data_IF_670467318784
#
_entry.id   IF_670467318784
#
_cell.length_a   1.000
_cell.length_b   1.000
_cell.length_c   1.000
_cell.angle_alpha   90.00
_cell.angle_beta   90.00
_cell.angle_gamma   90.00
#
_symmetry.space_group_name_H-M   'P 1'
#
loop_
_entity.id
_entity.type
_entity.pdbx_description
1 polymer ?
#
# COMPACT_ATOMS: atom_id res chain seq x y z
N UNK A 1 2.34 -19.99 13.58
CA UNK A 1 2.87 -21.68 13.70
C UNK A 1 3.71 -22.39 13.11
N UNK A 2 3.82 -22.10 11.38
CA UNK A 2 4.68 -22.37 10.59
C UNK A 2 5.94 -21.76 10.25
N UNK A 3 6.29 -20.60 10.08
CA UNK A 3 7.61 -19.79 10.26
C UNK A 3 8.47 -20.61 11.26
N UNK A 4 7.98 -20.68 12.82
CA UNK A 4 8.33 -20.78 13.99
C UNK A 4 9.11 -22.05 13.80
N UNK A 5 8.31 -22.76 12.86
CA UNK A 5 8.85 -24.84 13.09
C UNK A 5 9.79 -24.99 12.00
N UNK A 6 10.03 -23.93 10.84
CA UNK A 6 10.91 -23.66 9.79
C UNK A 6 12.14 -22.84 10.23
N UNK A 7 12.11 -22.13 11.17
CA UNK A 7 13.27 -21.39 12.01
C UNK A 7 14.07 -22.34 13.08
N UNK A 8 12.97 -22.97 13.58
CA UNK A 8 13.62 -23.78 14.81
C UNK A 8 14.37 -24.74 13.73
N UNK A 9 14.35 -25.70 12.71
CA UNK A 9 14.66 -26.62 11.98
C UNK A 9 16.03 -25.65 11.35
N UNK A 10 16.12 -24.68 10.81
CA UNK A 10 17.36 -24.14 10.62
C UNK A 10 18.24 -23.50 11.28
N UNK A 11 17.99 -23.56 13.27
CA UNK A 11 18.78 -23.52 14.32
C UNK A 11 19.43 -24.40 14.86
N UNK A 12 18.93 -25.82 14.26
CA UNK A 12 19.28 -27.31 14.60
C UNK A 12 21.00 -27.42 14.58
N UNK A 13 21.53 -27.96 16.31
CA UNK A 13 23.00 -28.19 16.06
C UNK A 13 23.37 -29.16 15.31
N UNK A 14 22.42 -29.98 14.64
CA UNK A 14 22.54 -30.98 13.94
C UNK A 14 22.51 -30.36 12.29
N UNK A 15 23.47 -30.71 11.38
CA UNK A 15 23.56 -30.13 10.32
C UNK A 15 22.46 -30.95 9.09
N UNK A 16 22.51 -31.91 9.29
CA UNK A 16 21.62 -32.78 8.49
C UNK A 16 20.21 -32.97 8.50
N UNK A 17 19.43 -32.01 10.08
CA UNK A 17 18.36 -31.55 9.90
C UNK A 17 17.58 -29.75 9.65
N UNK A 18 18.96 -29.25 9.18
CA UNK A 18 18.87 -28.14 8.35
C UNK A 18 18.27 -28.13 7.35
N UNK A 19 16.70 -27.12 6.89
CA UNK A 19 16.53 -27.36 5.43
C UNK A 19 17.06 -26.80 4.49
N UNK A 20 17.25 -27.38 3.22
CA UNK A 20 17.54 -26.75 2.57
C UNK A 20 16.85 -25.24 1.82
N UNK A 21 17.61 -24.65 0.82
CA UNK A 21 16.89 -22.89 0.49
C UNK A 21 15.63 -23.37 -0.27
N UNK A 22 15.69 -24.67 -0.63
CA UNK A 22 14.61 -24.94 -1.69
C UNK A 22 12.89 -24.91 -0.44
N UNK A 23 13.19 -25.95 0.35
CA UNK A 23 12.15 -26.31 1.39
C UNK A 23 12.20 -25.16 2.00
N UNK A 24 13.04 -24.30 2.42
CA UNK A 24 12.44 -23.15 3.49
C UNK A 24 11.29 -22.25 2.45
N UNK A 25 11.41 -22.25 1.15
CA UNK A 25 10.92 -21.90 0.18
C UNK A 25 9.28 -22.22 -0.19
N UNK A 26 9.75 -23.50 0.16
CA UNK A 26 8.07 -24.28 0.00
C UNK A 26 7.22 -24.09 1.17
N UNK A 27 7.32 -23.22 2.16
CA UNK A 27 7.15 -23.92 3.75
C UNK A 27 5.96 -22.95 3.39
N UNK A 28 4.63 -23.29 4.20
CA UNK A 28 3.34 -22.97 3.82
C UNK A 28 3.21 -21.25 4.77
N UNK A 29 4.56 -20.75 5.23
CA UNK A 29 4.52 -19.25 5.78
C UNK A 29 4.55 -18.64 4.61
N UNK A 30 5.59 -19.03 3.69
CA UNK A 30 6.48 -18.39 2.26
C UNK A 30 5.24 -18.37 0.89
N UNK A 31 4.32 -19.34 1.54
CA UNK A 31 2.90 -19.57 0.34
C UNK A 31 1.88 -18.91 0.90
N UNK A 32 2.18 -17.89 2.26
CA UNK A 32 0.39 -17.26 2.73
C UNK A 32 0.23 -16.45 1.83
N UNK A 33 -1.25 -15.88 2.19
CA UNK A 33 -1.58 -15.28 1.09
C UNK A 33 -1.12 -13.74 1.17
N UNK A 34 -0.67 -12.84 2.36
CA UNK A 34 -0.14 -11.71 2.69
C UNK A 34 1.38 -12.17 1.90
N UNK A 35 2.21 -12.83 1.81
CA UNK A 35 3.78 -12.64 1.43
C UNK A 35 3.04 -13.07 -0.60
N UNK A 36 2.31 -13.71 -0.98
CA UNK A 36 1.97 -13.56 -2.31
C UNK A 36 1.56 -12.64 -2.73
N UNK A 37 0.51 -11.81 -1.87
CA UNK A 37 -0.10 -10.40 -2.03
C UNK A 37 1.68 -9.09 -2.11
N UNK A 38 1.87 -9.17 -1.37
CA UNK A 38 3.08 -8.46 -1.25
C UNK A 38 4.43 -8.54 -2.59
N UNK A 39 4.61 -9.83 -2.98
CA UNK A 39 5.02 -10.44 -4.52
C UNK A 39 4.25 -9.89 -5.42
N UNK A 40 3.03 -10.24 -5.65
CA UNK A 40 2.28 -9.92 -6.70
C UNK A 40 2.23 -8.17 -6.80
N UNK A 41 2.63 -7.43 -6.11
CA UNK A 41 2.16 -5.92 -5.99
C UNK A 41 3.70 -5.73 -5.82
N UNK A 42 4.92 -6.55 -5.82
CA UNK A 42 6.28 -5.51 -6.30
C UNK A 42 6.20 -5.92 -7.55
N UNK A 43 5.60 -7.11 -8.53
CA UNK A 43 5.74 -7.47 -9.45
C UNK A 43 4.80 -6.92 -10.74
N UNK A 44 3.98 -6.04 -10.05
CA UNK A 44 2.50 -5.33 -10.10
C UNK A 44 3.29 -4.88 -12.03
N UNK A 45 3.91 -3.95 -12.12
CA UNK A 45 3.96 -3.08 -12.98
C UNK A 45 4.44 -3.94 -14.38
N UNK A 46 5.24 -5.25 -14.27
CA UNK A 46 4.93 -5.41 -15.46
C UNK A 46 3.56 -6.25 -15.82
N UNK A 47 3.09 -6.28 -15.77
CA UNK A 47 1.43 -7.03 -15.86
C UNK A 47 1.05 -5.96 -16.62
N UNK A 48 -0.07 -6.80 -17.54
CA UNK A 48 -1.13 -5.88 -18.19
C UNK A 48 -2.08 -5.14 -17.37
N UNK A 49 -2.69 -3.58 -17.86
CA UNK A 49 -2.91 -2.76 -17.31
C UNK A 49 -4.89 -3.46 -16.53
N UNK A 50 -4.87 -4.09 -17.39
CA UNK A 50 -6.55 -4.64 -16.45
C UNK A 50 -6.26 -5.76 -15.15
N UNK A 51 -5.08 -6.33 -15.35
CA UNK A 51 -4.82 -7.20 -14.12
C UNK A 51 -3.72 -6.28 -12.99
N UNK A 52 -3.59 -5.47 -13.18
CA UNK A 52 -3.47 -4.25 -11.90
C UNK A 52 -4.29 -3.34 -11.70
N UNK A 53 -5.28 -3.36 -12.67
CA UNK A 53 -6.93 -2.39 -11.88
C UNK A 53 -7.49 -3.42 -11.23
N UNK A 54 -7.34 -4.87 -11.17
CA UNK A 54 -8.23 -6.35 -10.67
C UNK A 54 -7.18 -6.58 -9.58
N UNK A 55 -6.23 -6.35 -9.31
CA UNK A 55 -5.60 -6.48 -8.25
C UNK A 55 -5.54 -5.22 -7.18
N UNK A 56 -5.40 -4.10 -7.99
CA UNK A 56 -5.65 -2.71 -7.09
C UNK A 56 -6.79 -2.61 -6.39
N UNK A 57 -7.94 -3.16 -6.88
CA UNK A 57 -9.09 -3.03 -6.20
C UNK A 57 -9.53 -3.89 -5.11
N UNK A 58 -8.81 -4.77 -5.40
CA UNK A 58 -8.44 -6.08 -4.07
C UNK A 58 -7.82 -5.90 -2.64
N UNK A 59 -6.64 -4.78 -3.41
CA UNK A 59 -5.68 -4.81 -2.74
C UNK A 59 -6.28 -3.86 -1.18
N UNK A 60 -6.83 -3.10 -0.91
CA UNK A 60 -7.75 -2.52 -0.02
C UNK A 60 -8.41 -3.46 1.03
N UNK A 61 -8.85 -4.86 1.34
CA UNK A 61 -9.32 -5.59 2.04
C UNK A 61 -7.70 -6.71 2.52
N UNK A 62 -6.93 -6.56 1.74
CA UNK A 62 -6.00 -7.58 1.85
C UNK A 62 -4.39 -6.53 2.94
N UNK A 63 -4.88 -5.22 2.79
CA UNK A 63 -3.65 -4.46 3.77
C UNK A 63 -4.63 -4.37 5.49
N UNK A 64 -5.14 -4.51 5.97
CA UNK A 64 -5.62 -4.43 6.85
C UNK A 64 -5.58 -5.24 7.89
N UNK A 65 -4.56 -6.68 7.56
CA UNK A 65 -3.90 -7.15 8.12
C UNK A 65 -2.54 -6.86 8.40
N UNK A 66 -1.74 -6.00 7.37
CA UNK A 66 -0.46 -5.46 7.11
C UNK A 66 0.11 -4.55 8.69
N UNK A 67 1.16 -4.97 8.96
CA UNK A 67 1.66 -3.83 9.93
C UNK A 67 2.24 -2.46 9.32
N UNK A 68 2.06 -1.01 9.98
CA UNK A 68 2.73 -0.01 9.82
C UNK A 68 4.15 -0.09 9.09
N UNK A 69 4.92 -0.91 9.22
CA UNK A 69 6.35 -1.07 8.67
C UNK A 69 6.03 -2.05 7.47
N UNK A 70 5.26 -3.05 7.17
CA UNK A 70 5.21 -3.84 5.80
C UNK A 70 4.54 -2.48 5.02
N UNK A 71 3.26 -1.50 5.74
CA UNK A 71 3.08 -0.45 4.52
C UNK A 71 4.25 0.28 4.10
N UNK A 72 5.08 0.44 4.59
CA UNK A 72 5.89 1.84 4.83
C UNK A 72 6.91 0.92 3.35
N UNK A 73 7.32 0.15 4.00
CA UNK A 73 8.92 -0.85 3.37
C UNK A 73 8.31 -1.53 2.25
N UNK A 74 7.04 -1.80 1.68
CA UNK A 74 6.76 -3.25 0.92
C UNK A 74 5.67 -2.07 0.03
N UNK A 75 4.49 -1.87 0.50
CA UNK A 75 3.36 -1.73 0.19
C UNK A 75 3.68 -0.20 -0.75
N UNK A 76 3.74 1.18 -0.06
CA UNK A 76 4.02 2.53 -0.27
C UNK A 76 4.98 2.42 -1.85
N UNK A 77 6.20 1.79 -1.78
CA UNK A 77 6.93 1.82 -2.94
C UNK A 77 6.51 1.22 -4.00
N UNK A 78 5.93 -0.40 -3.87
CA UNK A 78 5.19 -0.83 -4.94
C UNK A 78 4.05 0.37 -5.93
N UNK A 79 3.22 0.58 -4.46
CA UNK A 79 2.17 1.99 -5.35
C UNK A 79 3.01 3.42 -6.24
N UNK A 80 4.19 3.17 -5.67
CA UNK A 80 4.81 4.51 -6.25
C UNK A 80 5.16 4.14 -8.03
N UNK A 81 5.76 3.09 -7.96
CA UNK A 81 6.19 2.33 -9.70
C UNK A 81 4.75 1.85 -9.97
N UNK A 82 3.41 1.80 -9.68
CA UNK A 82 2.40 1.85 -10.37
C UNK A 82 1.31 3.12 -10.57
N UNK A 83 1.76 4.09 -9.75
CA UNK A 83 0.83 5.46 -10.07
C UNK A 83 1.66 5.92 -11.25
N UNK A 84 3.13 5.58 -11.81
CA UNK A 84 3.70 6.20 -13.14
C UNK A 84 2.18 5.93 -14.49
N UNK A 85 2.02 5.23 -14.27
CA UNK A 85 0.84 4.41 -14.96
C UNK A 85 -0.53 5.46 -15.03
N UNK A 86 -0.61 6.24 -15.51
CA UNK A 86 -1.65 7.00 -15.12
C UNK A 86 -3.72 6.70 -15.03
N UNK A 87 -3.42 5.57 -16.01
CA UNK A 87 -4.55 4.95 -15.81
C UNK A 87 -5.20 4.24 -14.45
N UNK A 88 -3.78 3.89 -13.57
CA UNK A 88 -3.58 3.29 -12.21
C UNK A 88 -4.19 4.31 -11.31
N UNK A 89 -3.48 5.48 -11.72
CA UNK A 89 -3.77 6.46 -10.51
C UNK A 89 -5.09 6.78 -9.55
N UNK A 90 -6.03 6.33 -10.22
CA UNK A 90 -7.61 6.19 -9.46
C UNK A 90 -7.93 4.90 -8.23
N UNK A 91 -7.22 4.06 -8.60
CA UNK A 91 -7.23 2.98 -7.83
C UNK A 91 -5.89 3.37 -7.00
N UNK A 92 -5.05 3.69 -7.25
CA UNK A 92 -3.62 4.12 -6.36
C UNK A 92 -4.12 5.00 -5.19
N UNK A 93 -5.19 6.45 -5.62
CA UNK A 93 -5.01 6.96 -4.71
C UNK A 93 -6.41 6.48 -3.66
N UNK A 94 -7.34 5.48 -4.04
CA UNK A 94 -7.72 5.08 -3.28
C UNK A 94 -7.65 4.09 -1.89
N UNK A 95 -6.04 3.25 -2.32
CA UNK A 95 -5.61 2.60 -1.82
C UNK A 95 -4.67 3.12 -0.61
N UNK A 96 -3.94 5.02 -0.90
CA UNK A 96 -3.21 5.80 -0.43
C UNK A 96 -4.09 5.96 0.66
N UNK A 97 -5.32 6.49 0.40
CA UNK A 97 -6.65 7.19 1.27
C UNK A 97 -6.35 6.16 2.53
N UNK A 98 -6.76 4.88 2.37
CA UNK A 98 -7.27 4.02 2.92
C UNK A 98 -5.92 3.72 3.99
N UNK A 99 -4.11 4.12 3.67
CA UNK A 99 -3.41 3.82 4.29
C UNK A 99 -2.93 5.07 5.03
N UNK A 100 -3.53 5.88 4.69
CA UNK A 100 -3.32 7.25 5.52
C UNK A 100 -4.25 7.43 7.17
N UNK A 101 -4.95 7.14 6.67
CA UNK A 101 -5.91 6.73 8.17
C UNK A 101 -4.92 5.59 9.10
N UNK A 102 -4.51 4.77 8.09
CA UNK A 102 -4.02 3.37 9.67
C UNK A 102 -2.22 4.55 9.55
N UNK A 103 -1.88 4.93 9.54
CA UNK A 103 -0.54 5.37 9.69
C UNK A 103 0.01 7.07 10.44
N UNK A 104 0.86 6.79 10.90
CA UNK A 104 0.99 7.83 11.83
C UNK A 104 1.32 9.27 11.06
N UNK A 105 1.36 10.25 11.58
CA UNK A 105 2.07 11.69 10.83
C UNK A 105 3.27 11.75 10.73
N UNK A 106 4.62 10.59 11.02
CA UNK A 106 5.72 10.90 10.63
C UNK A 106 5.49 9.78 8.95
N UNK A 107 5.31 8.89 9.31
CA UNK A 107 5.36 8.08 8.44
C UNK A 107 4.35 8.21 6.90
N UNK A 108 3.46 9.81 7.80
CA UNK A 108 2.56 10.06 6.45
C UNK A 108 3.15 11.15 5.54
N UNK A 109 4.06 11.71 6.58
CA UNK A 109 5.27 12.89 5.75
C UNK A 109 5.59 12.65 4.50
N UNK A 110 6.79 11.53 5.19
CA UNK A 110 7.93 10.83 4.92
C UNK A 110 7.74 10.21 3.40
N UNK A 111 6.32 9.18 3.49
CA UNK A 111 6.11 8.15 2.81
C UNK A 111 5.17 8.97 1.53
N UNK A 112 4.25 8.74 2.28
CA UNK A 112 2.53 8.87 1.74
C UNK A 112 2.22 10.10 0.77
N UNK A 113 2.81 10.99 1.47
CA UNK A 113 2.82 12.22 0.80
C UNK A 113 3.55 12.80 -0.36
N UNK A 114 4.46 12.22 -0.86
CA UNK A 114 5.23 12.58 -1.98
C UNK A 114 4.01 12.11 -3.45
N UNK A 115 3.50 10.83 -3.13
CA UNK A 115 2.80 10.00 -3.99
C UNK A 115 1.36 10.55 -3.95
N UNK A 116 0.45 11.52 -2.77
CA UNK A 116 -0.46 12.27 -3.17
C UNK A 116 0.18 13.30 -3.58
N UNK A 117 1.28 14.03 -3.53
CA UNK A 117 1.83 15.58 -4.50
C UNK A 117 1.51 15.00 -5.90
N UNK A 118 2.44 13.57 -6.05
CA UNK A 118 2.23 13.43 -7.48
C UNK A 118 0.73 13.29 -7.94
N UNK A 119 -0.32 12.62 -7.44
CA UNK A 119 -1.23 12.53 -7.71
C UNK A 119 -2.22 13.44 -7.91
N UNK A 120 -2.18 14.81 -6.95
CA UNK A 120 -2.45 16.41 -6.89
C UNK A 120 -2.03 17.10 -8.32
N UNK A 121 -0.84 16.70 -8.88
CA UNK A 121 -0.35 17.54 -9.90
C UNK A 121 -0.74 17.08 -11.21
N UNK A 122 -1.22 15.46 -11.21
CA UNK A 122 -1.83 15.02 -12.18
C UNK A 122 -3.51 15.56 -12.33
N UNK A 123 -3.87 16.14 -13.68
CA UNK A 123 -4.87 16.97 -14.06
C UNK A 123 -5.55 15.75 -14.49
N UNK A 124 -5.40 14.97 -15.58
CA UNK A 124 -6.29 13.89 -15.66
C UNK A 124 -6.02 12.37 -15.38
N UNK A 125 -6.34 11.44 -15.22
CA UNK A 125 -8.02 11.55 -14.51
C UNK A 125 -8.19 12.20 -13.63
N UNK A 126 -9.35 13.31 -14.10
CA UNK A 126 -10.45 14.17 -13.37
C UNK A 126 -10.70 13.17 -12.03
N UNK A 127 -11.09 11.70 -12.22
CA UNK A 127 -11.56 10.75 -10.96
C UNK A 127 -10.32 11.41 -9.86
N UNK A 128 -9.25 11.57 -9.65
CA UNK A 128 -8.49 11.57 -9.00
C UNK A 128 -8.97 12.57 -7.59
N UNK A 129 -8.60 14.02 -8.46
CA UNK A 129 -9.63 15.19 -7.37
C UNK A 129 -10.70 14.80 -6.74
N UNK A 130 -11.76 13.82 -7.54
CA UNK A 130 -13.36 13.99 -6.95
C UNK A 130 -13.26 12.54 -6.12
N UNK A 131 -12.18 11.62 -6.16
CA UNK A 131 -12.27 10.99 -5.15
C UNK A 131 -11.52 11.39 -3.50
N UNK A 132 -10.72 12.12 -3.71
CA UNK A 132 -9.95 12.76 -2.83
C UNK A 132 -10.99 14.24 -2.55
N UNK A 133 -12.11 15.28 -3.20
CA UNK A 133 -12.89 15.54 -2.10
C UNK A 133 -14.12 15.04 -1.48
N UNK A 134 -14.54 13.56 -2.39
CA UNK A 134 -15.38 13.08 -1.32
C UNK A 134 -15.16 12.11 -0.36
N UNK A 135 -13.79 11.58 -0.11
CA UNK A 135 -13.11 11.39 1.01
C UNK A 135 -13.05 12.03 2.11
N UNK A 136 -12.47 13.17 1.28
CA UNK A 136 -12.04 14.23 2.60
C UNK A 136 -13.64 14.48 3.26
N UNK A 137 -14.57 14.79 2.34
CA UNK A 137 -15.88 15.17 3.23
C UNK A 137 -16.29 14.01 3.86
N UNK A 138 -16.46 12.97 3.67
CA UNK A 138 -16.67 11.69 4.63
C UNK A 138 -16.05 11.01 5.34
N UNK A 139 -14.97 11.58 5.65
CA UNK A 139 -13.71 11.49 6.52
C UNK A 139 -14.16 11.59 7.88
N UNK A 140 -13.84 11.06 9.10
CA UNK A 140 -14.58 11.24 10.30
C UNK A 140 -13.88 12.36 11.21
N UNK A 141 -14.69 13.24 11.65
CA UNK A 141 -13.96 14.86 12.29
C UNK A 141 -12.37 14.92 12.97
N UNK A 142 -12.28 13.22 13.79
CA UNK A 142 -10.25 13.39 13.95
C UNK A 142 -10.08 13.06 13.06
N UNK A 143 -9.97 12.66 11.82
CA UNK A 143 -9.56 12.25 10.94
C UNK A 143 -8.91 14.26 9.79
N UNK A 144 -10.19 14.68 9.94
CA UNK A 144 -10.01 15.71 9.08
C UNK A 144 -8.89 16.57 9.47
N UNK A 145 -8.53 16.66 10.51
CA UNK A 145 -7.69 17.46 11.24
C UNK A 145 -5.87 16.64 10.46
N UNK A 146 -6.06 15.77 9.94
CA UNK A 146 -5.18 15.18 9.30
C UNK A 146 -4.78 15.52 8.11
N UNK A 147 -6.09 15.36 7.10
CA UNK A 147 -5.89 16.04 5.73
C UNK A 147 -5.49 17.96 5.66
N UNK A 148 -6.26 18.26 6.55
CA UNK A 148 -5.50 19.62 6.92
C UNK A 148 -3.76 20.24 6.95
N UNK A 149 -3.92 19.23 7.59
CA UNK A 149 -1.66 19.47 7.48
C UNK A 149 -1.16 19.16 6.43
N UNK A 150 -2.33 18.72 5.23
CA UNK A 150 -1.74 18.62 4.09
C UNK A 150 -1.15 20.10 3.34
N UNK A 151 -0.49 20.40 2.56
CA UNK A 151 0.25 21.45 2.39
C UNK A 151 -0.70 21.83 0.87
N UNK A 152 -1.65 21.03 0.16
CA UNK A 152 -2.13 21.71 -0.49
C UNK A 152 -3.64 21.49 -1.13
N UNK A 153 -4.38 20.79 0.13
CA UNK A 153 -5.46 20.34 0.01
C UNK A 153 -6.47 21.86 0.31
N UNK A 154 -5.80 22.55 0.93
CA UNK A 154 -6.38 23.78 1.15
C UNK A 154 -7.18 24.86 -0.24
N UNK A 155 -6.36 24.02 -1.62
CA UNK A 155 -6.92 24.62 -2.54
C UNK A 155 -7.86 23.75 -3.16
N UNK A 156 -7.97 23.06 -2.56
CA UNK A 156 -8.92 22.03 -3.05
C UNK A 156 -10.09 21.47 -2.99
N UNK A 157 -10.43 22.30 -1.79
CA UNK A 157 -11.89 22.63 -1.24
C UNK A 157 -12.40 23.73 -1.56
N UNK A 158 -13.12 23.48 -2.99
CA UNK A 158 -14.20 24.63 -2.88
C UNK A 158 -15.30 25.08 -1.52
N UNK A 159 -15.10 26.60 -1.54
CA UNK A 159 -16.12 26.58 -0.07
C UNK A 159 -15.17 27.10 1.44
N UNK A 160 -14.45 28.36 1.63
CA UNK A 160 -14.29 28.72 2.29
C UNK A 160 -13.54 30.79 2.58
N UNK A 161 -14.60 31.41 1.74
CA UNK A 161 -14.78 32.27 2.42
C UNK A 161 -16.19 32.94 1.57
#
# INVERSE_FOLDING_TARGET
>A
MALQTTIRLLLSLDPTKRPIARAILASPFIESGPIKTLRMLQSLVGFEPVVQAKFLTTLPKAIDGFSPRVLRDMVIPGLHLVVTNKAMSPFVITLLLKIVFKVDKQMFSHSVASIVILLLAITEPVQCMLVIRVRTRDAHPKDRGRLHSWPHCSHAVPGTR
#
